data_IF_894656627569
#
_entry.id   IF_894656627569
#
_cell.length_a   1.000
_cell.length_b   1.000
_cell.length_c   1.000
_cell.angle_alpha   90.00
_cell.angle_beta   90.00
_cell.angle_gamma   90.00
#
_symmetry.space_group_name_H-M   'P 1'
#
loop_
_entity.id
_entity.type
_entity.pdbx_description
1 polymer ?
#
# COMPACT_ATOMS: atom_id res chain seq x y z
N UNK A 1 28.87 -8.06 -15.19
CA UNK A 1 28.96 -9.50 -14.34
C UNK A 1 28.39 -10.40 -14.21
N UNK A 2 28.39 -11.81 -14.00
CA UNK A 2 27.02 -12.74 -14.24
C UNK A 2 26.87 -13.18 -13.13
N UNK A 3 25.83 -13.82 -13.04
CA UNK A 3 24.78 -13.71 -11.46
C UNK A 3 24.17 -15.23 -11.86
N UNK A 4 24.42 -16.38 -10.97
CA UNK A 4 23.38 -17.46 -11.26
C UNK A 4 22.63 -17.51 -10.11
N UNK A 5 21.14 -17.46 -10.76
CA UNK A 5 20.14 -17.29 -9.22
C UNK A 5 19.25 -19.35 -9.82
N UNK A 6 18.94 -19.59 -8.68
CA UNK A 6 17.88 -20.42 -8.42
C UNK A 6 16.44 -20.24 -8.19
N UNK A 7 15.48 -20.29 -9.12
CA UNK A 7 14.01 -20.34 -9.27
C UNK A 7 13.19 -21.47 -9.15
N UNK A 8 12.66 -22.16 -8.46
CA UNK A 8 11.84 -23.77 -8.62
C UNK A 8 12.47 -24.80 -9.20
N UNK A 9 13.76 -24.71 -9.05
CA UNK A 9 14.70 -25.54 -9.18
C UNK A 9 15.36 -25.51 -10.59
N UNK A 10 15.12 -24.85 -11.15
CA UNK A 10 15.56 -24.15 -12.22
C UNK A 10 16.94 -22.88 -12.12
N UNK A 11 18.22 -23.06 -12.83
CA UNK A 11 19.42 -22.20 -12.89
C UNK A 11 19.57 -21.24 -13.87
N UNK A 12 19.00 -20.23 -13.42
CA UNK A 12 18.98 -18.92 -14.55
C UNK A 12 20.61 -18.06 -14.47
N UNK A 13 21.11 -17.72 -15.61
CA UNK A 13 22.42 -16.87 -15.47
C UNK A 13 21.52 -15.34 -15.76
N UNK A 14 22.40 -14.79 -14.62
CA UNK A 14 21.23 -13.36 -14.65
C UNK A 14 23.06 -12.32 -15.09
N UNK A 15 22.40 -11.23 -16.50
CA UNK A 15 23.64 -10.28 -16.97
C UNK A 15 23.66 -9.42 -15.73
N UNK A 16 24.54 -8.47 -15.17
CA UNK A 16 24.41 -7.71 -14.14
C UNK A 16 25.30 -6.52 -15.17
N UNK A 17 24.98 -5.28 -15.42
CA UNK A 17 25.57 -4.10 -15.71
C UNK A 17 25.92 -3.33 -14.25
N UNK A 18 26.86 -2.54 -13.41
CA UNK A 18 26.88 -2.27 -12.56
C UNK A 18 27.29 -1.12 -13.15
N UNK A 19 25.87 -0.05 -12.76
CA UNK A 19 25.95 1.69 -13.03
C UNK A 19 26.59 2.23 -12.05
N UNK A 20 27.84 2.82 -12.06
CA UNK A 20 28.85 3.55 -11.10
C UNK A 20 27.48 4.88 -10.80
N UNK A 21 27.46 4.71 -9.59
CA UNK A 21 26.57 5.73 -9.17
C UNK A 21 27.89 7.09 -8.95
N UNK A 22 27.46 8.06 -9.73
CA UNK A 22 28.38 9.29 -9.75
C UNK A 22 27.83 9.59 -8.37
N UNK A 23 29.26 9.71 -7.60
CA UNK A 23 29.22 10.53 -6.12
C UNK A 23 29.30 12.11 -6.45
N UNK A 24 28.35 12.46 -6.95
CA UNK A 24 28.90 14.14 -7.51
C UNK A 24 28.54 14.49 -5.61
N UNK A 25 29.60 14.78 -5.15
CA UNK A 25 29.79 15.86 -3.74
C UNK A 25 28.93 16.90 -4.78
N UNK A 26 27.71 16.69 -3.64
CA UNK A 26 26.90 17.59 -3.49
C UNK A 26 27.24 18.99 -2.85
N UNK A 27 27.73 20.12 -3.02
CA UNK A 27 28.00 21.03 -2.93
C UNK A 27 26.75 21.44 -1.91
N UNK A 28 27.44 21.25 -0.42
CA UNK A 28 27.00 21.88 0.85
C UNK A 28 25.55 23.07 0.49
N UNK A 29 24.48 22.69 -0.02
CA UNK A 29 23.42 23.63 -0.14
C UNK A 29 22.92 23.70 1.17
N UNK A 30 22.56 24.97 1.87
CA UNK A 30 21.73 25.37 3.00
C UNK A 30 20.29 24.40 2.86
N UNK A 31 19.66 23.41 3.59
CA UNK A 31 18.43 22.74 4.05
C UNK A 31 17.62 24.12 4.64
N UNK A 32 16.93 24.64 3.79
CA UNK A 32 15.71 25.56 4.25
C UNK A 32 14.94 25.00 4.92
N UNK A 33 14.63 25.24 5.92
CA UNK A 33 13.82 24.51 7.07
C UNK A 33 12.43 24.30 6.44
N UNK A 34 12.05 23.38 6.28
CA UNK A 34 10.65 22.24 6.02
C UNK A 34 9.71 22.82 6.59
N UNK A 35 8.94 23.96 5.77
CA UNK A 35 7.73 24.56 6.52
C UNK A 35 6.72 23.52 5.61
N UNK A 36 6.21 22.34 7.01
CA UNK A 36 5.27 21.44 6.66
C UNK A 36 3.90 22.38 6.03
N UNK A 37 3.60 22.32 4.72
CA UNK A 37 2.90 22.42 3.97
C UNK A 37 1.35 21.22 4.60
N UNK A 38 0.19 22.35 5.44
CA UNK A 38 -0.72 21.59 5.95
C UNK A 38 -1.43 21.39 4.86
N UNK A 39 -1.92 20.30 4.12
CA UNK A 39 -2.49 19.82 3.60
C UNK A 39 -3.89 19.82 4.16
N UNK A 40 -4.84 21.14 4.31
CA UNK A 40 -6.09 21.04 4.90
C UNK A 40 -6.93 20.44 3.65
N UNK A 41 -6.79 18.96 3.69
CA UNK A 41 -8.24 18.34 2.84
C UNK A 41 -9.34 18.67 3.96
N UNK A 42 -9.86 19.11 3.19
CA UNK A 42 -11.81 20.47 3.80
C UNK A 42 -12.11 18.67 3.63
N UNK A 43 -12.60 18.74 5.91
CA UNK A 43 -13.39 17.68 6.23
C UNK A 43 -14.96 17.80 5.62
N UNK A 44 -15.55 16.92 4.81
CA UNK A 44 -16.77 17.05 4.47
C UNK A 44 -17.71 16.69 5.58
N UNK A 45 -18.71 16.32 6.14
CA UNK A 45 -19.26 16.16 7.26
C UNK A 45 -19.58 14.39 6.45
N UNK A 46 -18.84 13.54 7.14
CA UNK A 46 -19.41 11.84 6.61
C UNK A 46 -20.02 11.55 7.15
N UNK A 47 -21.15 10.91 6.79
CA UNK A 47 -22.41 10.29 6.88
C UNK A 47 -22.37 9.28 8.37
N UNK A 48 -22.76 9.33 9.46
CA UNK A 48 -22.54 8.32 10.51
C UNK A 48 -22.03 7.04 10.04
N UNK A 49 -21.01 5.93 9.82
CA UNK A 49 -21.00 5.08 9.50
C UNK A 49 -21.80 3.32 10.62
N UNK A 50 -22.43 2.70 9.58
CA UNK A 50 -23.52 1.97 10.49
C UNK A 50 -22.78 1.47 11.70
N UNK A 51 -23.27 0.92 12.97
CA UNK A 51 -23.04 0.67 13.85
C UNK A 51 -22.18 -0.73 13.54
N UNK A 52 -21.18 -1.42 14.15
CA UNK A 52 -20.74 -2.61 13.68
C UNK A 52 -21.76 -3.57 14.24
N UNK A 53 -22.18 -4.47 13.09
CA UNK A 53 -23.04 -5.84 13.33
C UNK A 53 -22.21 -6.57 14.47
N UNK A 54 -22.60 -7.07 15.80
CA UNK A 54 -22.37 -8.13 16.57
C UNK A 54 -21.42 -9.27 15.74
N UNK A 55 -20.29 -9.75 15.72
CA UNK A 55 -19.53 -10.68 15.21
C UNK A 55 -20.31 -11.73 15.32
N UNK A 56 -20.67 -12.50 14.84
CA UNK A 56 -21.63 -13.93 14.34
C UNK A 56 -20.30 -14.92 14.75
N UNK A 57 -20.08 -15.47 15.50
CA UNK A 57 -19.08 -16.45 15.77
C UNK A 57 -17.64 -16.91 15.60
N UNK A 58 -17.10 -17.80 15.37
CA UNK A 58 -15.70 -17.93 14.96
C UNK A 58 -16.00 -17.28 13.13
N UNK A 59 -14.54 -16.19 13.10
CA UNK A 59 -13.95 -15.44 11.60
C UNK A 59 -13.53 -16.83 11.09
N UNK A 60 -13.77 -16.83 9.76
CA UNK A 60 -13.04 -17.39 8.76
C UNK A 60 -11.61 -17.03 7.94
N UNK A 61 -11.13 -17.25 9.13
CA UNK A 61 -9.50 -16.19 8.65
C UNK A 61 -9.10 -15.63 7.05
N UNK A 62 -9.74 -17.37 6.16
CA UNK A 62 -9.11 -17.35 4.93
C UNK A 62 -9.95 -16.59 4.22
N UNK A 63 -11.16 -15.69 4.48
CA UNK A 63 -11.68 -15.01 4.10
C UNK A 63 -11.38 -13.35 4.51
N UNK A 64 -10.59 -12.95 5.25
CA UNK A 64 -10.64 -11.52 5.77
C UNK A 64 -9.21 -11.22 5.37
N UNK A 65 -9.81 -10.17 4.44
CA UNK A 65 -9.21 -9.18 3.84
C UNK A 65 -8.86 -7.89 4.54
N UNK A 66 -7.07 -8.30 4.73
CA UNK A 66 -6.64 -7.17 6.40
C UNK A 66 -5.42 -5.88 5.11
N UNK A 67 -5.93 -4.70 5.04
CA UNK A 67 -4.88 -3.93 4.85
C UNK A 67 -3.13 -4.26 4.66
N UNK A 68 -2.42 -4.45 4.05
CA UNK A 68 -1.50 -4.43 3.48
C UNK A 68 -0.29 -3.05 4.20
N UNK A 69 -0.89 -2.09 4.20
CA UNK A 69 -0.60 -1.00 4.75
C UNK A 69 -1.03 -0.11 5.86
N UNK A 70 -0.80 0.46 6.73
CA UNK A 70 -0.83 1.10 7.60
C UNK A 70 -1.32 2.62 6.87
N UNK A 71 -2.76 2.84 7.27
CA UNK A 71 -3.47 4.37 6.22
C UNK A 71 -4.48 4.51 6.78
N UNK A 72 -5.02 5.36 6.13
CA UNK A 72 -6.50 6.32 6.71
C UNK A 72 -7.60 5.65 5.42
N UNK A 73 -8.84 5.06 5.64
CA UNK A 73 -9.88 4.91 4.85
C UNK A 73 -10.75 5.99 4.61
N UNK A 74 -10.40 5.97 3.19
CA UNK A 74 -10.96 7.34 2.68
C UNK A 74 -12.15 7.22 1.80
N UNK A 75 -12.84 5.73 1.86
CA UNK A 75 -13.91 4.98 0.69
C UNK A 75 -13.56 3.73 1.27
N UNK A 76 -15.30 3.74 1.32
CA UNK A 76 -15.76 1.98 1.33
C UNK A 76 -16.50 2.40 0.17
N UNK A 77 -16.39 1.43 -0.82
CA UNK A 77 -16.97 0.89 -1.73
C UNK A 77 -18.20 -0.11 -2.14
N UNK A 78 -17.99 -0.85 -1.26
CA UNK A 78 -19.28 -2.08 -1.14
C UNK A 78 -19.95 -1.62 0.11
N UNK A 79 -21.22 -3.14 0.01
CA UNK A 79 -22.32 -2.71 0.83
C UNK A 79 -22.21 -4.63 1.60
N UNK A 80 -22.97 -4.57 2.86
CA UNK A 80 -22.89 -5.66 3.47
C UNK A 80 -23.64 -6.81 3.04
N UNK A 81 -23.59 -7.86 2.57
CA UNK A 81 -24.26 -8.78 1.58
C UNK A 81 -23.77 -8.73 0.40
N UNK A 82 -22.97 -7.94 -0.36
CA UNK A 82 -23.37 -7.54 -2.34
C UNK A 82 -22.20 -9.29 -2.33
N UNK A 83 -22.87 -9.29 -3.51
CA UNK A 83 -21.90 -10.26 -4.31
C UNK A 83 -20.74 -9.93 -4.82
N UNK A 84 -19.88 -10.40 -4.43
CA UNK A 84 -17.95 -9.67 -4.92
C UNK A 84 -17.45 -10.69 -6.30
N UNK A 85 -16.80 -9.62 -7.25
CA UNK A 85 -16.31 -10.19 -8.21
C UNK A 85 -14.40 -9.94 -8.12
N UNK A 86 -13.54 -11.13 -8.57
CA UNK A 86 -12.08 -10.78 -8.84
C UNK A 86 -11.75 -9.62 -8.83
N UNK A 87 -10.92 -9.00 -8.57
CA UNK A 87 -10.39 -7.56 -8.68
C UNK A 87 -11.52 -6.17 -8.86
N UNK A 88 -12.05 -6.41 -7.74
CA UNK A 88 -13.16 -5.55 -7.48
C UNK A 88 -12.99 -4.25 -6.49
N UNK A 89 -13.29 -3.41 -6.61
CA UNK A 89 -12.40 -2.25 -5.64
C UNK A 89 -13.49 -1.99 -4.40
N UNK A 90 -13.34 -2.05 -3.38
CA UNK A 90 -13.97 -2.51 -2.30
C UNK A 90 -13.48 -1.58 -1.04
N UNK A 91 -12.77 -0.62 -1.40
CA UNK A 91 -11.89 0.28 -0.13
C UNK A 91 -11.04 0.84 -0.46
N UNK A 92 -10.78 2.32 -0.43
CA UNK A 92 -9.56 3.17 -0.84
C UNK A 92 -8.89 3.22 0.58
N UNK A 93 -8.03 3.77 0.93
CA UNK A 93 -6.54 3.35 2.22
C UNK A 93 -6.17 4.88 2.00
#
# INVERSE_FOLDING_TARGET
>A
MKLQIGIDGKTYEVEVEVIEEDTQTRPGGYMAPYVETATTVRSQPVASAPAPAAAEGPVDEAKVCRSPVAGMVIKINVEVGQELEDDELIMVL
#
